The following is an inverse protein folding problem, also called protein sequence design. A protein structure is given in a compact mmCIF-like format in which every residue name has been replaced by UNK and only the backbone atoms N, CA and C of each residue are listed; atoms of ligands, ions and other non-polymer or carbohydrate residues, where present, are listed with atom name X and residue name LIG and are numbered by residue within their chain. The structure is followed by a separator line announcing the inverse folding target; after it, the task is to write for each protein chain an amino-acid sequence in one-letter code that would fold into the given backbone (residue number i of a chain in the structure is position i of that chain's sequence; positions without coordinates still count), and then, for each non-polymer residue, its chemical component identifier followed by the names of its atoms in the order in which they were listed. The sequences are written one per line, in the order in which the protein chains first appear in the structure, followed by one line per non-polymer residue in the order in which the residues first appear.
data_IF_521798484122
#
_entry.id   IF_521798484122
#
_cell.length_a   1.000
_cell.length_b   1.000
_cell.length_c   1.000
_cell.angle_alpha   90.00
_cell.angle_beta   90.00
_cell.angle_gamma   90.00
#
_symmetry.space_group_name_H-M   'P 1'
#
loop_
_entity.id
_entity.type
_entity.pdbx_description
1 polymer ?
#
# COMPACT_ATOMS: atom_id res chain seq x y z
N UNK A 1 -1.61 -48.22 -16.18
CA UNK A 1 -2.09 -47.32 -14.99
C UNK A 1 -1.28 -46.02 -14.77
N UNK A 2 -1.24 -45.23 -15.91
CA UNK A 2 -0.50 -43.92 -15.80
C UNK A 2 -1.02 -42.80 -16.51
N UNK A 3 -1.71 -43.08 -17.12
CA UNK A 3 -3.05 -41.69 -17.62
C UNK A 3 -3.56 -41.14 -16.41
N UNK A 4 -3.99 -41.92 -15.82
CA UNK A 4 -4.88 -41.56 -14.44
C UNK A 4 -4.04 -40.96 -13.00
N UNK A 5 -3.11 -41.26 -13.41
CA UNK A 5 -1.69 -40.76 -12.38
C UNK A 5 -1.79 -38.90 -13.32
N UNK A 6 -1.31 -39.09 -14.28
CA UNK A 6 -0.61 -38.23 -15.23
C UNK A 6 -2.19 -36.82 -15.02
N UNK A 7 -3.43 -37.47 -15.20
CA UNK A 7 -4.74 -36.49 -15.17
C UNK A 7 -5.00 -35.69 -13.57
N UNK A 8 -4.37 -36.85 -12.50
CA UNK A 8 -4.64 -36.07 -11.10
C UNK A 8 -3.16 -34.99 -10.80
N UNK A 9 -1.81 -35.27 -11.29
CA UNK A 9 -0.94 -34.37 -11.24
C UNK A 9 -1.38 -33.58 -12.33
N UNK A 10 -1.64 -33.12 -12.94
CA UNK A 10 -2.40 -31.93 -14.07
C UNK A 10 -3.74 -31.28 -13.40
N UNK A 11 -4.28 -32.10 -13.33
CA UNK A 11 -5.24 -31.14 -12.19
C UNK A 11 -4.88 -30.56 -10.69
N UNK A 12 -3.90 -31.05 -9.93
CA UNK A 12 -3.29 -30.71 -8.92
C UNK A 12 -2.27 -29.69 -9.35
N UNK A 13 -1.31 -29.26 -10.15
CA UNK A 13 -0.74 -28.21 -11.18
C UNK A 13 -1.56 -27.13 -11.51
N UNK A 14 -2.96 -27.36 -12.09
CA UNK A 14 -3.52 -26.31 -12.46
C UNK A 14 -4.22 -25.44 -10.97
N UNK A 15 -4.69 -26.39 -10.36
CA UNK A 15 -5.15 -25.82 -9.29
C UNK A 15 -4.23 -25.19 -8.24
N UNK A 16 -2.88 -25.61 -8.30
CA UNK A 16 -1.97 -24.74 -7.50
C UNK A 16 -1.69 -23.58 -8.46
N UNK A 17 -1.50 -23.25 -9.49
CA UNK A 17 -1.28 -22.21 -10.20
C UNK A 17 -2.23 -20.98 -9.89
N UNK A 18 -3.66 -21.90 -10.26
CA UNK A 18 -4.98 -20.87 -9.93
C UNK A 18 -4.19 -19.97 -8.45
N UNK A 19 -4.51 -20.96 -7.32
CA UNK A 19 -4.09 -20.59 -5.74
C UNK A 19 -3.35 -19.50 -5.87
N UNK A 20 -1.84 -19.54 -6.67
CA UNK A 20 -0.75 -18.93 -6.75
C UNK A 20 -1.33 -17.17 -7.51
N UNK A 21 -1.78 -17.69 -8.34
CA UNK A 21 -2.93 -16.35 -8.95
C UNK A 21 -3.45 -15.33 -8.06
N UNK A 22 -4.57 -16.26 -7.68
CA UNK A 22 -5.51 -15.44 -6.55
C UNK A 22 -4.73 -14.99 -5.49
N UNK A 23 -3.46 -15.59 -4.81
CA UNK A 23 -3.05 -15.06 -3.79
C UNK A 23 -2.27 -13.81 -4.41
N UNK A 24 -1.41 -13.72 -5.26
CA UNK A 24 -0.95 -12.33 -6.03
C UNK A 24 -2.14 -11.30 -6.52
N UNK A 25 -2.93 -11.66 -7.16
CA UNK A 25 -4.52 -10.80 -7.08
C UNK A 25 -4.57 -10.32 -5.87
N UNK A 26 -4.82 -10.92 -4.77
CA UNK A 26 -5.35 -10.31 -3.56
C UNK A 26 -4.27 -9.80 -3.03
N UNK A 27 -3.17 -9.97 -2.95
CA UNK A 27 -1.83 -9.13 -2.53
C UNK A 27 -1.92 -7.79 -3.28
N UNK A 28 -1.93 -7.76 -4.71
CA UNK A 28 -2.10 -6.29 -5.19
C UNK A 28 -2.90 -5.57 -5.00
N UNK A 29 -4.66 -5.96 -4.76
CA UNK A 29 -5.70 -5.16 -4.16
C UNK A 29 -5.26 -5.10 -2.64
N UNK A 30 -4.47 -5.71 -1.70
CA UNK A 30 -4.71 -5.24 -0.59
C UNK A 30 -3.60 -3.95 -0.59
N UNK A 31 -2.47 -4.31 -1.85
CA UNK A 31 -1.86 -2.89 -1.73
C UNK A 31 -2.09 -1.71 -2.21
N UNK A 32 -2.98 -1.94 -3.22
CA UNK A 32 -3.90 -0.83 -3.87
C UNK A 32 -4.90 -0.07 -2.62
N UNK A 33 -5.60 -1.33 -1.84
CA UNK A 33 -7.05 -1.06 -0.82
C UNK A 33 -5.73 0.28 0.48
N UNK A 34 -4.75 -0.37 0.52
CA UNK A 34 -3.74 0.40 1.27
C UNK A 34 -3.14 1.93 1.50
N UNK A 35 -2.98 2.28 -0.55
CA UNK A 35 -2.63 3.10 -0.79
C UNK A 35 -3.67 4.18 -1.56
N UNK A 36 -4.77 3.65 -1.44
CA UNK A 36 -5.98 4.30 -1.73
C UNK A 36 -6.46 4.98 0.06
N UNK A 37 -6.29 4.41 1.13
CA UNK A 37 -6.89 4.58 2.29
C UNK A 37 -5.48 5.60 2.52
N UNK A 38 -4.14 5.41 2.45
CA UNK A 38 -3.07 6.30 2.63
C UNK A 38 -3.30 8.13 2.04
N UNK A 39 -3.93 7.73 0.42
CA UNK A 39 -4.22 9.03 -0.13
C UNK A 39 -5.68 9.96 0.55
N UNK A 40 -6.58 8.84 0.98
CA UNK A 40 -7.81 9.51 1.83
C UNK A 40 -7.17 10.24 3.23
N UNK A 41 -6.28 9.71 3.92
CA UNK A 41 -5.54 9.84 4.70
C UNK A 41 -4.87 11.48 4.82
N UNK A 42 -4.08 11.57 3.67
CA UNK A 42 -3.60 12.77 3.58
C UNK A 42 -4.13 14.11 3.12
N UNK A 43 -5.47 13.56 2.70
CA UNK A 43 -5.92 15.00 2.14
C UNK A 43 -7.33 14.82 3.17
N UNK A 44 -7.48 14.14 3.98
CA UNK A 44 -8.79 14.47 5.61
C UNK A 44 -7.61 15.26 6.19
N UNK A 45 -6.18 15.58 6.09
CA UNK A 45 -5.12 16.35 6.58
C UNK A 45 -5.93 18.15 6.62
N UNK A 46 -6.48 18.76 7.76
CA UNK A 46 -6.75 20.00 7.27
C UNK A 46 -5.82 20.87 6.80
N UNK A 47 -6.41 21.63 5.61
CA UNK A 47 -5.23 22.95 5.41
C UNK A 47 -4.56 23.78 6.66
N UNK A 48 -3.19 23.83 6.14
CA UNK A 48 -2.24 24.24 7.68
C UNK A 48 -2.32 25.73 7.83
N UNK A 49 -2.91 26.50 7.98
CA UNK A 49 -3.61 28.09 7.51
C UNK A 49 -2.11 28.61 7.53
N UNK A 50 -1.74 29.05 6.48
CA UNK A 50 -0.61 29.85 6.10
C UNK A 50 0.04 30.70 7.06
N UNK A 51 0.80 30.21 7.96
CA UNK A 51 1.05 30.79 9.33
C UNK A 51 0.81 32.30 9.43
N UNK A 52 0.25 32.88 10.37
CA UNK A 52 0.01 34.27 10.36
C UNK A 52 1.13 35.03 10.95
N UNK A 53 2.05 34.82 10.88
CA UNK A 53 3.46 35.10 11.28
C UNK A 53 4.03 36.31 11.10
N UNK A 54 4.19 37.60 12.03
CA UNK A 54 4.27 38.75 11.32
C UNK A 54 5.67 38.94 11.07
N UNK A 55 6.08 40.11 9.77
CA UNK A 55 7.00 39.91 8.65
C UNK A 55 8.66 39.79 9.74
N UNK A 56 8.51 40.05 11.13
CA UNK A 56 9.48 40.00 12.32
C UNK A 56 9.72 38.50 12.91
N UNK A 57 8.74 37.88 12.41
CA UNK A 57 9.20 36.44 13.66
C UNK A 57 10.28 35.77 12.65
N UNK A 58 11.24 35.29 13.88
CA UNK A 58 12.73 34.72 13.25
C UNK A 58 13.49 35.44 13.21
N UNK A 59 13.58 36.49 13.00
CA UNK A 59 15.04 37.41 13.03
C UNK A 59 15.84 37.50 14.38
N UNK A 60 15.13 36.64 15.61
CA UNK A 60 16.03 37.14 16.61
C UNK A 60 16.07 35.60 17.33
N UNK A 61 17.24 34.75 16.95
CA UNK A 61 17.59 33.39 17.25
C UNK A 61 18.17 33.45 18.54
N UNK A 62 17.83 33.06 19.65
CA UNK A 62 18.62 33.27 20.94
C UNK A 62 19.95 32.42 20.98
N UNK A 63 20.85 32.41 20.33
CA UNK A 63 21.86 31.32 20.73
C UNK A 63 22.70 31.12 21.95
N UNK A 64 22.79 30.72 22.66
CA UNK A 64 23.46 30.20 24.11
C UNK A 64 24.37 30.19 23.75
N UNK A 65 25.94 30.44 24.07
CA UNK A 65 27.34 29.93 24.05
C UNK A 65 27.91 28.90 25.11
#
# INVERSE_FOLDING_TARGET
MDAMSIARLSTTIAETGTRQEVSMAVLKKAMDAQATSAAALIQALPDIPAANLPAHLGNHVNTTA
#
